data_IF_875652546793
#
_entry.id   IF_875652546793
#
_cell.length_a   1.000
_cell.length_b   1.000
_cell.length_c   1.000
_cell.angle_alpha   90.00
_cell.angle_beta   90.00
_cell.angle_gamma   90.00
#
_symmetry.space_group_name_H-M   'P 1'
#
loop_
_entity.id
_entity.type
_entity.pdbx_description
1 polymer ?
#
# COMPACT_ATOMS: atom_id res chain seq x y z
N UNK A 1 54.90 -33.73 12.15
CA UNK A 1 53.85 -33.30 12.06
C UNK A 1 53.11 -32.91 12.62
N UNK A 2 52.42 -33.69 13.68
CA UNK A 2 51.44 -33.13 14.54
C UNK A 2 52.19 -32.28 15.64
N UNK A 3 53.86 -32.80 15.71
CA UNK A 3 54.56 -32.05 16.70
C UNK A 3 54.95 -30.55 16.81
N UNK A 4 55.21 -30.46 15.33
CA UNK A 4 55.80 -28.75 14.79
C UNK A 4 54.06 -27.93 14.51
N UNK A 5 53.45 -28.67 14.05
CA UNK A 5 51.76 -27.75 13.82
C UNK A 5 51.29 -27.43 15.34
N UNK A 6 51.96 -28.18 16.95
CA UNK A 6 51.61 -27.52 17.47
C UNK A 6 52.12 -26.53 17.99
N UNK A 7 53.40 -26.46 17.44
CA UNK A 7 54.37 -25.38 17.90
C UNK A 7 54.38 -23.83 17.47
N UNK A 8 53.12 -24.42 16.41
CA UNK A 8 53.10 -22.52 15.29
C UNK A 8 51.67 -21.68 15.96
N UNK A 9 50.48 -22.88 17.11
CA UNK A 9 49.91 -22.55 17.81
C UNK A 9 50.08 -22.13 19.08
N UNK A 10 50.96 -22.58 19.43
CA UNK A 10 51.19 -21.99 20.79
C UNK A 10 52.67 -21.24 20.93
N UNK A 11 53.44 -20.59 19.49
CA UNK A 11 53.79 -19.29 19.45
C UNK A 11 52.90 -18.04 19.44
N UNK A 12 51.95 -18.37 18.57
CA UNK A 12 50.79 -17.41 18.61
C UNK A 12 50.23 -16.87 20.05
N UNK A 13 49.63 -18.17 20.59
CA UNK A 13 49.23 -17.60 22.08
C UNK A 13 50.50 -17.38 23.51
N UNK A 14 51.35 -17.58 22.80
CA UNK A 14 52.79 -17.02 24.25
C UNK A 14 53.40 -15.54 23.83
N UNK A 15 53.45 -15.63 23.00
CA UNK A 15 53.94 -13.86 22.50
C UNK A 15 53.05 -12.45 22.73
N UNK A 16 52.00 -12.76 23.24
CA UNK A 16 51.06 -11.42 23.62
C UNK A 16 51.16 -10.73 23.01
N UNK A 17 50.62 -10.92 21.31
CA UNK A 17 50.79 -10.35 19.77
C UNK A 17 49.12 -9.71 20.25
N UNK A 18 48.98 -8.61 20.62
CA UNK A 18 47.16 -8.44 20.85
C UNK A 18 46.52 -8.38 19.64
N UNK A 19 47.14 -8.87 18.29
CA UNK A 19 46.46 -9.09 17.10
C UNK A 19 47.74 -9.81 16.33
N UNK A 20 47.39 -11.10 16.03
CA UNK A 20 48.18 -11.58 14.72
C UNK A 20 47.39 -12.16 13.58
N UNK A 21 47.20 -11.47 12.66
CA UNK A 21 46.27 -11.75 11.36
C UNK A 21 47.22 -13.16 10.85
N UNK A 22 46.15 -14.04 10.69
CA UNK A 22 46.49 -15.36 9.80
C UNK A 22 47.29 -15.07 8.63
N UNK A 23 47.11 -14.05 8.11
CA UNK A 23 47.69 -13.48 6.36
C UNK A 23 49.91 -13.49 7.15
N UNK A 24 49.79 -12.76 8.16
CA UNK A 24 51.55 -12.76 8.37
C UNK A 24 52.21 -14.24 9.23
N UNK A 25 51.32 -15.52 9.09
CA UNK A 25 51.70 -16.66 9.42
C UNK A 25 52.10 -17.18 8.08
N UNK A 26 51.72 -17.30 7.13
CA UNK A 26 51.63 -18.01 5.65
C UNK A 26 53.14 -18.14 5.47
N UNK A 27 53.87 -19.34 5.71
CA UNK A 27 55.18 -19.07 5.02
C UNK A 27 54.94 -20.70 4.95
N UNK A 28 54.03 -21.48 4.39
CA UNK A 28 54.22 -22.54 4.60
C UNK A 28 53.16 -23.31 2.81
N UNK A 29 53.72 -23.61 2.11
CA UNK A 29 52.89 -25.00 0.70
C UNK A 29 52.45 -25.59 1.64
N UNK A 30 52.51 -26.50 2.90
CA UNK A 30 52.05 -27.40 3.41
C UNK A 30 50.90 -27.70 4.20
N UNK A 31 49.65 -28.09 3.68
CA UNK A 31 48.34 -28.20 4.58
C UNK A 31 47.76 -27.57 5.61
N UNK A 32 46.15 -27.38 4.72
CA UNK A 32 44.88 -27.70 5.63
C UNK A 32 44.89 -25.97 7.23
N UNK A 33 45.74 -24.86 6.63
CA UNK A 33 44.78 -23.50 7.82
C UNK A 33 43.33 -23.38 7.52
N UNK A 34 43.21 -23.85 6.85
CA UNK A 34 41.73 -23.58 6.47
C UNK A 34 40.81 -24.17 7.40
N UNK A 35 41.30 -25.82 7.70
CA UNK A 35 40.53 -26.82 8.10
C UNK A 35 40.86 -26.78 9.56
N UNK A 36 42.31 -25.93 10.08
CA UNK A 36 42.27 -25.75 11.39
C UNK A 36 41.48 -24.94 11.85
N UNK A 37 41.35 -23.71 11.20
CA UNK A 37 40.52 -22.79 11.52
C UNK A 37 39.08 -22.93 11.91
N UNK A 38 38.71 -23.70 10.91
CA UNK A 38 37.55 -24.10 10.40
C UNK A 38 37.34 -25.20 12.21
N UNK A 39 37.79 -26.12 12.60
CA UNK A 39 37.79 -27.24 13.62
C UNK A 39 37.84 -26.42 14.50
N UNK A 40 38.43 -25.49 14.86
CA UNK A 40 38.84 -24.52 16.30
C UNK A 40 37.81 -23.66 16.36
N UNK A 41 37.09 -23.45 15.24
CA UNK A 41 36.28 -21.90 15.48
C UNK A 41 36.50 -20.92 15.86
N UNK A 42 37.92 -20.73 15.01
CA UNK A 42 38.78 -19.99 14.96
C UNK A 42 38.63 -18.95 13.41
N UNK A 43 37.60 -17.63 13.62
CA UNK A 43 37.75 -16.73 12.75
C UNK A 43 38.88 -15.77 12.18
N UNK A 44 39.18 -15.58 10.97
CA UNK A 44 39.95 -15.28 10.11
C UNK A 44 39.84 -14.60 8.71
N UNK A 45 40.27 -13.60 8.03
CA UNK A 45 40.62 -12.96 6.95
C UNK A 45 40.85 -14.21 5.79
N UNK A 46 40.01 -14.79 5.49
CA UNK A 46 39.80 -16.04 4.00
C UNK A 46 40.54 -15.31 2.71
N UNK A 47 40.08 -14.06 3.20
CA UNK A 47 40.69 -13.40 1.29
C UNK A 47 41.93 -13.34 1.31
N UNK A 48 42.23 -12.36 2.85
CA UNK A 48 44.13 -12.41 3.08
C UNK A 48 44.87 -13.21 2.61
N UNK A 49 44.15 -14.29 3.44
CA UNK A 49 45.25 -15.90 2.97
C UNK A 49 45.01 -15.97 2.01
N UNK A 50 44.04 -15.95 1.09
CA UNK A 50 44.61 -16.46 -0.17
C UNK A 50 45.49 -15.68 -1.00
N UNK A 51 45.43 -14.00 -0.89
CA UNK A 51 46.22 -13.73 -1.26
C UNK A 51 47.79 -13.47 -1.45
N UNK A 52 47.90 -13.70 -0.31
CA UNK A 52 49.36 -13.98 0.50
C UNK A 52 49.98 -15.43 -0.05
N UNK A 53 49.29 -16.52 -0.41
CA UNK A 53 49.51 -17.75 -0.66
C UNK A 53 49.91 -17.40 -2.26
N UNK A 54 49.32 -16.56 -2.89
CA UNK A 54 49.74 -16.44 -3.97
C UNK A 54 50.69 -15.41 -4.24
N UNK A 55 51.20 -14.71 -3.32
CA UNK A 55 52.29 -13.62 -3.33
C UNK A 55 53.42 -14.86 -3.33
N UNK A 56 52.63 -16.19 -2.03
CA UNK A 56 54.21 -16.83 -2.22
C UNK A 56 54.56 -18.01 -3.45
N UNK A 57 53.61 -18.44 -4.10
CA UNK A 57 53.52 -18.95 -5.17
C UNK A 57 54.38 -18.46 -6.28
N UNK A 58 54.27 -16.88 -6.36
CA UNK A 58 54.72 -15.98 -7.44
C UNK A 58 56.08 -15.77 -7.26
N UNK A 59 56.86 -15.88 -5.67
CA UNK A 59 58.15 -15.59 -5.59
C UNK A 59 58.87 -17.06 -5.75
N UNK A 60 58.77 -18.46 -5.72
CA UNK A 60 59.06 -19.83 -5.50
C UNK A 60 58.97 -19.95 -7.18
N UNK A 61 60.12 -20.24 -7.90
CA UNK A 61 60.33 -20.70 -9.50
C UNK A 61 60.65 -22.10 -9.19
N UNK A 62 60.46 -22.76 -7.78
CA UNK A 62 60.57 -24.07 -7.92
C UNK A 62 58.97 -24.95 -7.86
N UNK A 63 58.07 -24.42 -7.48
CA UNK A 63 56.65 -25.19 -7.13
C UNK A 63 56.50 -25.11 -8.65
N UNK A 64 56.13 -26.62 -8.87
CA UNK A 64 55.57 -27.30 -10.34
C UNK A 64 54.09 -27.00 -10.07
N UNK A 65 53.63 -26.29 -10.93
CA UNK A 65 51.96 -26.42 -11.03
C UNK A 65 51.42 -24.79 -10.52
N UNK A 66 52.62 -24.03 -10.16
CA UNK A 66 52.08 -22.56 -9.40
C UNK A 66 50.73 -22.33 -10.10
N UNK A 67 51.10 -21.84 -11.53
CA UNK A 67 49.70 -21.26 -12.45
C UNK A 67 48.39 -21.89 -11.98
N UNK A 68 48.08 -23.66 -11.84
CA UNK A 68 47.11 -24.03 -11.71
C UNK A 68 46.02 -23.51 -10.30
N UNK A 69 47.20 -23.59 -9.27
CA UNK A 69 47.19 -23.17 -7.73
C UNK A 69 46.80 -21.65 -7.76
N UNK A 70 47.83 -20.51 -8.30
CA UNK A 70 46.87 -19.32 -8.71
C UNK A 70 45.88 -19.41 -8.65
N UNK A 71 45.31 -19.46 -10.11
CA UNK A 71 44.10 -19.76 -10.68
C UNK A 71 42.92 -20.34 -10.28
N UNK A 72 42.88 -21.12 -9.23
CA UNK A 72 42.01 -21.65 -7.83
C UNK A 72 41.84 -20.39 -6.88
N UNK A 73 42.91 -20.25 -6.45
CA UNK A 73 42.78 -19.11 -5.44
C UNK A 73 41.92 -17.49 -5.76
N UNK A 74 42.41 -17.25 -7.23
CA UNK A 74 42.29 -16.38 -7.61
C UNK A 74 40.53 -16.21 -7.69
N UNK A 75 40.31 -17.89 -8.26
CA UNK A 75 38.82 -18.18 -8.35
C UNK A 75 37.99 -17.83 -7.01
N UNK A 76 38.80 -18.19 -5.63
CA UNK A 76 38.01 -18.45 -4.76
C UNK A 76 37.73 -17.12 -3.93
N UNK A 77 39.24 -15.73 -3.85
CA UNK A 77 38.95 -14.84 -3.78
C UNK A 77 37.42 -14.01 -4.45
N UNK A 78 37.42 -14.48 -5.66
CA UNK A 78 36.24 -13.65 -6.65
C UNK A 78 35.09 -14.13 -6.16
N UNK A 79 34.85 -15.11 -5.32
CA UNK A 79 33.28 -16.11 -4.56
C UNK A 79 33.53 -15.73 -3.31
N UNK A 80 34.48 -15.29 -2.72
CA UNK A 80 34.51 -14.56 -1.23
C UNK A 80 33.97 -13.15 -1.76
N UNK A 81 34.72 -12.02 -2.48
CA UNK A 81 34.04 -10.84 -2.58
C UNK A 81 32.44 -11.10 -3.01
N UNK A 82 32.14 -11.62 -4.03
CA UNK A 82 30.64 -12.18 -4.33
C UNK A 82 29.82 -12.14 -2.94
N UNK A 83 30.13 -13.33 -2.18
CA UNK A 83 29.40 -13.20 -1.33
C UNK A 83 29.38 -12.03 0.05
N UNK A 84 30.27 -11.41 0.23
CA UNK A 84 30.50 -10.12 1.30
C UNK A 84 29.75 -8.94 0.20
N UNK A 85 29.55 -9.07 -1.00
CA UNK A 85 29.18 -7.99 -1.85
C UNK A 85 26.94 -8.21 -1.20
N UNK A 86 26.92 -9.66 -1.76
CA UNK A 86 25.56 -10.12 -1.49
C UNK A 86 24.85 -9.97 0.04
N UNK A 87 25.98 -10.12 0.79
CA UNK A 87 25.68 -9.77 2.85
C UNK A 87 25.28 -8.78 2.45
N UNK A 88 26.42 -7.61 2.11
CA UNK A 88 26.14 -6.09 2.48
C UNK A 88 24.77 -5.48 1.62
N UNK A 89 24.39 -6.29 0.54
CA UNK A 89 23.29 -5.80 0.17
C UNK A 89 21.89 -6.18 1.09
N UNK A 90 21.97 -7.55 1.39
CA UNK A 90 21.25 -8.07 2.22
C UNK A 90 20.90 -7.33 3.39
N UNK A 91 21.88 -7.07 3.76
CA UNK A 91 21.67 -6.64 5.03
C UNK A 91 21.03 -4.61 4.85
N UNK A 92 21.84 -4.32 3.50
CA UNK A 92 20.73 -2.87 3.27
C UNK A 92 19.39 -3.17 3.12
N UNK A 93 18.90 -4.15 2.66
CA UNK A 93 17.71 -4.78 2.34
C UNK A 93 16.81 -4.57 3.48
N UNK A 94 16.85 -5.06 4.48
CA UNK A 94 16.93 -5.55 5.75
C UNK A 94 16.99 -4.06 6.48
N UNK A 95 17.52 -3.29 6.60
CA UNK A 95 17.25 -2.20 7.46
C UNK A 95 16.72 -0.77 6.20
N UNK A 96 16.59 -1.10 5.13
CA UNK A 96 15.60 -0.09 4.31
C UNK A 96 14.06 -1.43 4.66
N UNK A 97 13.91 -2.14 4.76
CA UNK A 97 12.46 -3.12 5.48
C UNK A 97 12.15 -2.92 6.53
N UNK A 98 13.06 -2.43 7.36
CA UNK A 98 12.94 -2.24 8.87
C UNK A 98 12.21 -0.77 9.10
N UNK A 99 12.98 0.61 8.19
CA UNK A 99 12.89 1.69 8.25
C UNK A 99 11.37 2.00 7.70
N UNK A 100 10.81 0.92 6.37
CA UNK A 100 9.72 1.25 5.63
C UNK A 100 8.69 0.70 7.05
N UNK A 101 8.85 -0.20 7.12
CA UNK A 101 7.77 -1.09 8.46
C UNK A 101 7.68 -0.23 9.63
N UNK A 102 8.31 0.61 10.10
CA UNK A 102 8.38 1.72 10.96
C UNK A 102 7.70 3.29 11.17
N UNK A 103 8.55 3.82 9.62
CA UNK A 103 7.29 4.62 9.08
C UNK A 103 6.19 4.74 8.46
N UNK A 104 5.52 3.17 8.34
CA UNK A 104 4.11 2.68 8.10
C UNK A 104 3.69 2.66 9.46
N UNK A 105 3.76 2.39 10.48
CA UNK A 105 3.64 2.34 12.30
C UNK A 105 3.15 3.25 12.18
N UNK A 106 4.21 4.36 12.43
CA UNK A 106 3.74 6.29 12.48
C UNK A 106 2.60 6.05 11.17
N UNK A 107 2.90 6.19 10.11
CA UNK A 107 1.79 7.10 9.29
C UNK A 107 -0.01 6.59 10.09
N UNK A 108 -0.33 4.83 10.34
CA UNK A 108 -0.74 4.07 10.65
C UNK A 108 -1.22 4.68 12.09
N UNK A 109 -0.64 5.30 12.93
CA UNK A 109 -1.11 5.89 14.18
C UNK A 109 -1.28 6.89 13.74
N UNK A 110 -0.88 8.14 13.23
CA UNK A 110 -1.02 9.39 12.66
C UNK A 110 -2.68 10.30 12.18
N UNK A 111 -2.62 8.45 11.32
CA UNK A 111 -4.00 8.69 10.88
C UNK A 111 -5.14 8.02 11.50
N UNK A 112 -4.98 7.45 12.59
CA UNK A 112 -5.64 6.58 13.62
C UNK A 112 -6.03 7.71 14.70
N UNK A 113 -5.00 8.73 14.69
CA UNK A 113 -5.44 9.83 15.97
C UNK A 113 -6.51 10.98 15.18
N UNK A 114 -5.74 11.35 13.70
CA UNK A 114 -6.76 12.37 13.34
C UNK A 114 -7.89 11.68 12.85
N UNK A 115 -8.14 10.79 12.62
CA UNK A 115 -9.58 10.31 12.64
C UNK A 115 -10.35 10.22 14.14
N UNK A 116 -9.87 9.64 15.31
CA UNK A 116 -10.49 9.82 16.42
C UNK A 116 -10.79 11.38 16.97
N UNK A 117 -9.66 12.54 16.70
CA UNK A 117 -10.02 13.58 16.82
C UNK A 117 -11.22 13.77 16.12
N UNK A 118 -11.19 13.76 14.61
CA UNK A 118 -12.31 14.62 13.76
C UNK A 118 -13.66 13.82 14.85
N UNK A 119 -13.56 12.33 14.37
CA UNK A 119 -15.04 12.21 14.83
C UNK A 119 -15.43 12.11 15.84
N UNK A 120 -14.82 12.27 17.24
CA UNK A 120 -15.12 12.78 18.75
C UNK A 120 -15.94 14.04 18.29
N UNK A 121 -15.98 15.07 17.50
CA UNK A 121 -16.62 16.09 16.84
C UNK A 121 -18.23 15.64 16.64
N UNK A 122 -18.26 14.70 16.21
CA UNK A 122 -19.41 14.12 15.48
C UNK A 122 -20.45 13.33 16.79
N UNK A 123 -21.44 14.14 16.43
CA UNK A 123 -22.86 13.62 17.51
C UNK A 123 -24.13 12.86 16.67
N UNK A 124 -23.52 11.60 16.62
CA UNK A 124 -23.81 10.80 15.56
C UNK A 124 -23.35 9.15 15.54
N UNK A 125 -24.09 8.64 14.47
CA UNK A 125 -23.44 7.28 14.03
C UNK A 125 -22.07 7.65 13.13
N UNK A 126 -21.10 7.03 12.97
CA UNK A 126 -20.11 6.96 11.88
C UNK A 126 -19.41 6.09 11.36
N UNK A 127 -18.61 6.01 10.45
CA UNK A 127 -17.66 5.32 10.02
C UNK A 127 -16.92 5.89 8.95
N UNK A 128 -15.44 5.22 9.24
CA UNK A 128 -14.54 6.15 8.40
C UNK A 128 -13.39 4.75 8.04
N UNK A 129 -12.68 4.88 6.78
CA UNK A 129 -12.24 3.87 6.56
C UNK A 129 -11.03 4.36 5.15
N UNK A 130 -9.83 4.07 5.47
CA UNK A 130 -8.31 4.76 4.75
C UNK A 130 -7.93 3.54 4.27
N UNK A 131 -7.60 3.46 2.73
CA UNK A 131 -6.46 2.44 2.21
C UNK A 131 -5.35 2.91 1.44
N UNK A 132 -4.34 2.33 1.46
CA UNK A 132 -3.33 2.97 0.64
C UNK A 132 -3.22 2.31 -0.91
N UNK A 133 -3.80 2.57 -1.84
CA UNK A 133 -3.79 2.22 -3.51
C UNK A 133 -2.78 1.88 -4.77
N UNK A 134 -2.06 2.55 -4.04
CA UNK A 134 -0.45 3.10 -4.94
C UNK A 134 0.53 3.53 -3.98
N UNK A 135 1.83 2.89 -4.23
CA UNK A 135 3.04 3.75 -3.57
C UNK A 135 3.74 2.66 -2.39
N UNK A 136 4.13 3.04 -1.50
CA UNK A 136 5.26 2.73 -0.58
C UNK A 136 4.86 2.23 0.80
N UNK A 137 3.18 3.13 1.27
CA UNK A 137 2.66 2.84 1.98
C UNK A 137 1.86 1.90 2.10
N UNK A 138 1.62 1.25 3.79
CA UNK A 138 0.87 0.02 4.22
C UNK A 138 -0.15 0.90 5.19
N UNK A 139 -1.37 1.33 4.32
CA UNK A 139 -2.68 1.41 5.35
C UNK A 139 -3.61 0.87 4.77
N UNK A 140 -4.27 0.05 5.95
CA UNK A 140 -5.63 -0.48 5.68
C UNK A 140 -6.24 -0.19 7.05
N UNK A 141 -7.07 0.68 6.95
CA UNK A 141 -7.61 1.10 8.29
C UNK A 141 -9.02 1.35 8.47
N UNK A 142 -9.93 1.04 9.47
CA UNK A 142 -11.42 1.24 9.55
C UNK A 142 -11.69 1.71 11.32
N UNK A 143 -12.53 2.52 11.29
CA UNK A 143 -12.71 3.23 12.15
C UNK A 143 -14.27 3.50 12.33
N UNK A 144 -14.95 3.41 13.44
CA UNK A 144 -16.19 3.23 13.65
C UNK A 144 -17.31 3.30 14.56
N UNK A 145 -18.04 3.79 15.27
CA UNK A 145 -19.52 4.01 16.64
C UNK A 145 -20.51 2.37 16.11
N UNK A 146 -20.14 2.22 14.94
CA UNK A 146 -21.63 1.19 14.67
C UNK A 146 -21.48 -0.08 13.95
N UNK A 147 -21.29 -1.54 14.06
CA UNK A 147 -21.71 -2.34 13.16
C UNK A 147 -22.66 -2.26 11.62
N UNK A 148 -23.63 -1.69 12.09
CA UNK A 148 -24.72 -1.19 11.29
C UNK A 148 -24.14 -0.61 10.15
N UNK A 149 -24.75 -0.92 8.93
CA UNK A 149 -24.68 0.13 7.34
C UNK A 149 -25.17 1.54 7.64
N UNK A 150 -25.06 2.67 7.12
CA UNK A 150 -25.58 3.57 7.41
C UNK A 150 -26.34 4.21 5.64
N UNK A 151 -27.24 4.94 5.74
CA UNK A 151 -28.39 5.35 4.53
C UNK A 151 -27.14 5.85 3.64
N UNK A 152 -27.18 5.34 2.77
CA UNK A 152 -25.87 5.86 1.42
C UNK A 152 -26.26 6.93 0.54
N UNK A 153 -27.25 7.68 0.98
CA UNK A 153 -27.43 8.74 0.00
C UNK A 153 -27.00 8.51 -1.53
N UNK A 154 -26.52 9.50 -2.04
CA UNK A 154 -25.64 9.57 -3.28
C UNK A 154 -24.37 8.62 -3.76
N UNK A 155 -23.77 8.27 -2.27
CA UNK A 155 -22.34 7.51 -2.70
C UNK A 155 -22.69 6.28 -2.97
N UNK A 156 -23.84 5.39 -3.04
CA UNK A 156 -24.61 4.09 -3.45
C UNK A 156 -24.60 4.64 -4.99
N UNK A 157 -23.75 5.38 -6.10
CA UNK A 157 -23.62 5.73 -7.39
C UNK A 157 -22.53 5.41 -7.82
N UNK A 158 -21.64 5.03 -6.99
CA UNK A 158 -20.55 4.60 -7.26
C UNK A 158 -20.58 3.09 -7.95
N UNK A 159 -21.53 2.38 -6.93
CA UNK A 159 -21.68 0.66 -7.48
C UNK A 159 -23.17 0.60 -8.47
N UNK A 160 -23.25 1.84 -8.67
CA UNK A 160 -24.78 1.35 -10.42
C UNK A 160 -23.82 1.64 -10.78
N UNK A 161 -22.69 2.63 -11.16
CA UNK A 161 -21.91 2.66 -12.44
C UNK A 161 -21.15 1.89 -12.44
N UNK A 162 -20.39 0.72 -11.53
CA UNK A 162 -19.37 0.06 -12.03
C UNK A 162 -20.44 -1.50 -12.20
N UNK A 163 -21.59 -1.45 -12.01
CA UNK A 163 -22.49 -2.68 -12.42
C UNK A 163 -22.95 -1.78 -13.99
N UNK A 164 -23.53 -0.93 -14.11
CA UNK A 164 -23.47 -0.21 -15.46
C UNK A 164 -22.60 -0.72 -16.35
N UNK A 165 -21.20 -0.71 -15.66
CA UNK A 165 -20.51 -0.99 -16.96
C UNK A 165 -19.79 -2.46 -17.14
N UNK A 166 -20.01 -3.19 -15.78
CA UNK A 166 -19.65 -4.58 -15.68
C UNK A 166 -20.95 -5.35 -16.38
N UNK A 167 -22.33 -4.98 -17.02
CA UNK A 167 -22.89 -5.72 -17.93
C UNK A 167 -23.02 -4.47 -19.10
N UNK A 168 -22.00 -3.81 -19.48
CA UNK A 168 -21.95 -3.37 -20.72
C UNK A 168 -20.88 -4.19 -21.51
N UNK A 169 -19.80 -4.62 -20.35
CA UNK A 169 -19.16 -5.79 -20.69
C UNK A 169 -18.85 -7.16 -20.64
N UNK A 170 -20.47 -7.37 -20.64
CA UNK A 170 -20.67 -8.83 -20.48
C UNK A 170 -21.40 -8.99 -21.68
N UNK A 171 -21.88 -7.89 -22.51
CA UNK A 171 -23.17 -7.62 -23.41
C UNK A 171 -24.62 -8.12 -23.13
N UNK A 172 -24.99 -7.92 -21.60
CA UNK A 172 -26.40 -7.65 -21.13
C UNK A 172 -26.65 -6.33 -21.20
N UNK A 173 -25.77 -5.12 -21.34
CA UNK A 173 -26.18 -3.32 -21.44
C UNK A 173 -25.67 -2.95 -22.59
N UNK A 174 -26.79 -2.88 -23.37
CA UNK A 174 -25.94 -2.04 -24.83
C UNK A 174 -25.42 -0.48 -24.62
N UNK A 175 -24.09 -0.33 -24.02
CA UNK A 175 -23.32 1.40 -24.68
C UNK A 175 -24.15 2.27 -25.40
N UNK A 176 -25.19 3.20 -24.82
CA UNK A 176 -25.80 3.52 -25.86
C UNK A 176 -25.06 4.97 -25.46
N UNK A 177 -25.28 6.47 -26.16
CA UNK A 177 -24.80 7.51 -25.85
C UNK A 177 -25.48 8.50 -24.78
N UNK A 178 -26.70 8.01 -24.67
CA UNK A 178 -27.54 8.35 -23.63
C UNK A 178 -27.55 7.86 -22.25
N UNK A 179 -26.98 5.98 -22.17
CA UNK A 179 -26.49 5.35 -21.28
C UNK A 179 -25.42 6.21 -20.54
N UNK A 180 -24.29 6.54 -21.40
CA UNK A 180 -23.15 7.20 -21.09
C UNK A 180 -23.17 9.01 -20.32
N UNK A 181 -24.05 9.53 -20.88
CA UNK A 181 -24.43 10.75 -20.24
C UNK A 181 -25.04 10.77 -19.30
N UNK A 182 -26.37 9.75 -18.74
CA UNK A 182 -26.78 9.17 -17.64
C UNK A 182 -25.90 8.94 -16.35
N UNK A 183 -25.00 8.03 -16.90
CA UNK A 183 -24.23 7.50 -15.86
C UNK A 183 -23.13 9.09 -15.90
N UNK A 184 -22.72 9.80 -16.42
CA UNK A 184 -21.90 11.17 -16.25
C UNK A 184 -22.80 11.59 -15.19
N UNK A 185 -24.12 12.23 -15.80
CA UNK A 185 -24.55 13.30 -14.79
C UNK A 185 -25.00 12.41 -13.43
N UNK A 186 -24.99 11.64 -13.24
CA UNK A 186 -25.45 10.50 -12.20
C UNK A 186 -23.97 10.75 -10.81
N UNK A 187 -22.62 10.87 -11.91
CA UNK A 187 -21.47 10.97 -10.70
C UNK A 187 -21.49 12.53 -10.58
N UNK A 188 -21.28 13.24 -12.01
CA UNK A 188 -20.81 14.44 -11.56
C UNK A 188 -21.54 15.65 -11.02
N UNK A 189 -23.02 15.13 -11.05
CA UNK A 189 -23.86 16.03 -10.83
C UNK A 189 -24.83 15.74 -9.86
N UNK A 190 -24.28 14.42 -9.38
CA UNK A 190 -25.49 13.38 -8.44
C UNK A 190 -26.86 13.74 -8.80
N UNK A 191 -26.61 13.35 -10.70
CA UNK A 191 -29.00 13.78 -10.91
C UNK A 191 -29.26 12.55 -10.55
N UNK A 192 -30.39 12.48 -9.92
CA UNK A 192 -31.35 11.70 -9.39
C UNK A 192 -32.21 10.68 -10.91
N UNK A 193 -32.67 11.84 -11.41
CA UNK A 193 -33.25 11.27 -12.67
C UNK A 193 -32.38 10.20 -13.25
N UNK A 194 -31.50 10.61 -13.51
CA UNK A 194 -30.48 9.82 -14.31
C UNK A 194 -29.83 8.84 -13.91
N UNK A 195 -29.61 9.21 -11.99
CA UNK A 195 -29.61 7.48 -11.52
C UNK A 195 -30.76 6.89 -11.82
N UNK A 196 -31.91 6.89 -11.74
CA UNK A 196 -32.64 6.49 -11.90
C UNK A 196 -33.08 5.59 -13.46
N UNK A 197 -32.73 6.30 -13.97
CA UNK A 197 -32.84 5.54 -15.87
C UNK A 197 -31.49 4.99 -15.82
N UNK A 198 -30.44 4.71 -14.94
CA UNK A 198 -29.34 3.41 -15.32
C UNK A 198 -29.67 2.46 -14.62
N UNK A 199 -30.47 2.95 -13.70
CA UNK A 199 -30.74 1.63 -12.88
C UNK A 199 -32.22 0.72 -13.61
N UNK A 200 -33.16 1.63 -14.10
CA UNK A 200 -34.02 0.95 -14.94
C UNK A 200 -33.54 0.62 -16.30
N UNK A 201 -32.46 0.65 -16.76
CA UNK A 201 -31.70 0.03 -17.97
C UNK A 201 -31.19 -0.98 -17.77
N UNK A 202 -30.11 -1.36 -16.32
CA UNK A 202 -30.03 -2.92 -15.82
C UNK A 202 -31.24 -3.80 -15.28
N UNK A 203 -31.73 -3.21 -15.44
CA UNK A 203 -33.34 -3.98 -15.09
C UNK A 203 -34.29 -3.71 -13.61
N UNK A 204 -33.58 -3.29 -12.99
CA UNK A 204 -33.82 -2.67 -11.64
C UNK A 204 -32.38 -3.11 -10.43
N UNK A 205 -33.02 -3.40 -9.01
CA UNK A 205 -32.07 -3.05 -8.32
C UNK A 205 -31.22 -4.68 -7.89
N UNK A 206 -31.96 -5.78 -8.26
CA UNK A 206 -31.38 -6.84 -8.40
C UNK A 206 -30.03 -7.05 -8.78
N UNK A 207 -30.14 -7.02 -10.33
CA UNK A 207 -28.71 -6.22 -10.98
C UNK A 207 -26.85 -5.91 -10.12
N UNK A 208 -27.49 -4.24 -8.93
CA UNK A 208 -27.08 -3.58 -8.96
C UNK A 208 -26.25 -4.61 -7.50
N UNK A 209 -27.34 -4.99 -6.89
CA UNK A 209 -27.09 -5.40 -5.31
C UNK A 209 -26.10 -6.74 -6.08
N UNK A 210 -26.60 -7.54 -7.07
CA UNK A 210 -25.32 -8.65 -7.34
C UNK A 210 -24.10 -8.35 -7.46
N UNK A 211 -23.96 -7.16 -8.25
CA UNK A 211 -22.40 -6.37 -8.85
C UNK A 211 -22.32 -6.23 -7.20
N UNK A 212 -22.52 -5.65 -6.42
CA UNK A 212 -22.11 -5.16 -4.74
C UNK A 212 -21.86 -6.57 -3.99
N UNK A 213 -22.30 -7.53 -4.47
CA UNK A 213 -22.43 -8.88 -3.65
C UNK A 213 -20.81 -9.15 -4.13
N UNK A 214 -21.13 -9.34 -5.32
CA UNK A 214 -19.32 -9.98 -6.14
C UNK A 214 -18.21 -9.17 -5.81
N UNK A 215 -18.44 -7.96 -5.62
CA UNK A 215 -17.36 -7.00 -5.23
C UNK A 215 -16.72 -6.94 -4.30
N UNK A 216 -17.82 -6.85 -2.80
CA UNK A 216 -17.56 -6.93 -1.71
C UNK A 216 -17.58 -8.16 -0.81
N UNK A 217 -18.14 -9.14 -1.54
CA UNK A 217 -18.64 -10.53 -1.02
C UNK A 217 -19.35 -10.25 0.35
N UNK A 218 -19.95 -9.34 0.76
CA UNK A 218 -21.10 -9.00 1.41
C UNK A 218 -22.42 -8.03 1.02
N UNK A 219 -23.52 -7.99 2.38
CA UNK A 219 -24.31 -7.30 1.57
C UNK A 219 -24.69 -6.21 2.56
N UNK A 220 -24.15 -5.68 3.05
CA UNK A 220 -23.85 -4.19 4.00
C UNK A 220 -24.45 -3.62 3.36
N UNK A 221 -23.73 -3.39 2.06
CA UNK A 221 -24.17 -2.10 1.01
C UNK A 221 -25.71 -2.28 -0.06
N UNK A 222 -26.38 -1.87 -0.11
CA UNK A 222 -27.90 -2.37 -0.70
C UNK A 222 -28.24 -1.16 -1.51
N UNK A 223 -28.49 -1.43 -2.55
CA UNK A 223 -30.19 -0.75 -3.31
C UNK A 223 -31.10 -1.33 -3.24
N UNK A 224 -32.00 -0.42 -2.43
CA UNK A 224 -33.20 -1.19 -1.81
C UNK A 224 -34.49 -0.12 -2.76
N UNK A 225 -34.35 0.62 -3.07
CA UNK A 225 -35.69 1.86 -4.12
C UNK A 225 -34.58 2.93 -4.40
N UNK A 226 -35.57 3.55 -5.40
CA UNK A 226 -35.17 4.36 -6.32
C UNK A 226 -34.90 5.90 -6.04
N UNK A 227 -34.13 6.64 -6.38
CA UNK A 227 -33.24 7.66 -5.46
C UNK A 227 -34.64 8.83 -5.73
N UNK A 228 -34.86 9.48 -4.52
CA UNK A 228 -36.50 10.04 -3.61
C UNK A 228 -37.27 9.56 -4.03
N UNK A 229 -36.91 8.24 -3.84
CA UNK A 229 -38.85 7.93 -3.78
C UNK A 229 -38.52 6.88 -2.58
N UNK A 230 -39.83 7.31 -1.84
CA UNK A 230 -40.20 6.16 -0.63
C UNK A 230 -39.79 4.81 -0.79
N UNK A 231 -39.39 3.97 0.42
CA UNK A 231 -39.37 2.50 0.87
C UNK A 231 -38.26 2.08 1.27
N UNK A 232 -37.89 1.33 1.18
CA UNK A 232 -37.00 0.37 1.91
C UNK A 232 -35.41 1.53 1.91
N UNK A 233 -34.64 1.53 2.41
CA UNK A 233 -33.66 2.48 2.64
C UNK A 233 -32.14 2.28 2.01
N UNK A 234 -31.91 2.59 0.98
CA UNK A 234 -30.25 2.34 0.34
C UNK A 234 -29.11 2.41 1.50
N UNK A 235 -28.45 1.77 1.53
CA UNK A 235 -27.53 1.49 2.60
C UNK A 235 -26.37 1.04 2.49
N UNK A 236 -25.05 1.53 2.91
CA UNK A 236 -23.58 1.72 2.29
C UNK A 236 -22.65 1.53 4.07
N UNK A 237 -21.96 0.82 3.77
CA UNK A 237 -20.69 0.47 4.74
C UNK A 237 -19.30 1.20 4.25
N UNK A 238 -18.66 1.43 4.21
CA UNK A 238 -17.35 2.30 4.26
C UNK A 238 -16.14 1.41 3.39
N UNK A 239 -15.88 0.42 4.06
CA UNK A 239 -15.24 -0.33 3.57
C UNK A 239 -15.52 -0.74 2.48
N UNK A 240 -16.85 -1.49 1.73
CA UNK A 240 -17.15 -1.67 0.72
C UNK A 240 -17.34 -0.32 -0.16
N UNK A 241 -17.34 0.82 0.09
CA UNK A 241 -16.94 1.78 -0.72
C UNK A 241 -15.33 1.81 -0.77
N UNK A 242 -14.46 1.73 0.14
CA UNK A 242 -13.16 1.72 -0.04
C UNK A 242 -12.87 0.08 -1.29
N UNK A 243 -13.49 -0.70 -1.28
CA UNK A 243 -13.41 -2.24 -2.23
C UNK A 243 -14.27 -1.22 -3.58
N UNK A 244 -14.87 -0.05 -3.43
CA UNK A 244 -15.64 0.27 -4.55
C UNK A 244 -14.29 1.20 -5.77
N UNK A 245 -13.13 1.84 -4.31
CA UNK A 245 -12.65 2.60 -4.92
C UNK A 245 -11.24 1.37 -5.32
N UNK A 246 -11.21 0.91 -4.80
CA UNK A 246 -9.99 -0.08 -5.26
C UNK A 246 -10.41 -0.59 -6.74
N UNK A 247 -11.79 -1.64 -6.71
CA UNK A 247 -12.35 -1.56 -8.31
C UNK A 247 -11.88 -0.75 -9.48
N UNK A 248 -12.02 0.85 -9.03
CA UNK A 248 -11.48 2.43 -9.59
C UNK A 248 -9.71 2.01 -9.82
N UNK A 249 -9.49 2.14 -9.02
CA UNK A 249 -7.81 1.80 -9.24
C UNK A 249 -7.55 0.78 -9.79
N UNK A 250 -7.47 -0.86 -9.35
CA UNK A 250 -6.91 -1.90 -10.16
C UNK A 250 -7.92 -2.45 -10.44
N UNK A 251 -8.67 -2.99 -11.17
CA UNK A 251 -10.23 -3.35 -11.36
C UNK A 251 -9.59 -4.93 -11.55
N UNK A 252 -10.81 -5.58 -11.19
CA UNK A 252 -11.20 -7.20 -11.21
C UNK A 252 -12.03 -7.47 -11.60
N UNK A 253 -13.61 -6.94 -11.86
CA UNK A 253 -14.68 -7.15 -12.17
C UNK A 253 -15.09 -6.18 -13.18
N UNK A 254 -14.69 -4.77 -13.83
CA UNK A 254 -14.57 -4.20 -14.63
C UNK A 254 -13.09 -4.10 -15.82
N UNK A 255 -13.44 -3.73 -16.67
CA UNK A 255 -12.07 -2.81 -17.33
C UNK A 255 -11.35 -2.14 -17.08
N UNK A 256 -10.00 -1.96 -17.20
CA UNK A 256 -9.74 -0.37 -16.60
C UNK A 256 -10.11 0.71 -17.87
N UNK A 257 -10.30 0.30 -19.06
CA UNK A 257 -11.22 1.77 -19.80
C UNK A 257 -12.30 1.86 -19.37
N UNK A 258 -13.18 1.26 -18.62
CA UNK A 258 -14.52 1.15 -17.91
C UNK A 258 -14.37 1.89 -16.31
N UNK A 259 -13.37 1.37 -15.64
CA UNK A 259 -12.58 2.35 -14.34
C UNK A 259 -12.52 3.52 -14.62
N UNK A 260 -11.73 3.99 -15.60
CA UNK A 260 -11.49 5.52 -16.39
C UNK A 260 -12.60 6.04 -16.58
N UNK A 261 -13.39 5.75 -17.57
CA UNK A 261 -14.67 6.20 -17.38
C UNK A 261 -15.58 6.94 -16.08
N UNK A 262 -15.66 5.85 -15.25
CA UNK A 262 -16.30 6.15 -14.34
C UNK A 262 -15.32 7.28 -13.25
N UNK A 263 -13.66 6.80 -13.19
CA UNK A 263 -13.12 8.18 -12.71
C UNK A 263 -13.29 9.19 -12.96
N UNK A 264 -13.31 9.64 -14.53
CA UNK A 264 -13.59 10.70 -15.26
C UNK A 264 -14.97 11.44 -15.16
N UNK A 265 -15.65 10.37 -14.54
CA UNK A 265 -17.15 11.19 -14.73
C UNK A 265 -17.35 11.37 -13.33
N UNK A 266 -16.26 10.95 -12.05
CA UNK A 266 -16.07 11.21 -10.97
C UNK A 266 -15.25 12.82 -10.82
N UNK A 267 -14.73 13.37 -11.73
CA UNK A 267 -14.45 14.50 -11.76
C UNK A 267 -14.79 16.39 -11.53
N UNK A 268 -14.41 16.86 -10.77
CA UNK A 268 -15.16 18.15 -10.86
C UNK A 268 -16.50 18.00 -10.38
N UNK A 269 -16.89 17.49 -9.62
CA UNK A 269 -18.33 17.33 -8.85
C UNK A 269 -18.78 18.35 -8.56
N UNK A 270 -20.20 19.10 -8.73
CA UNK A 270 -20.70 20.42 -8.86
C UNK A 270 -21.22 20.22 -7.25
N UNK A 271 -21.27 19.16 -6.75
CA UNK A 271 -21.59 18.83 -5.33
C UNK A 271 -21.07 19.46 -4.73
N UNK A 272 -21.70 20.06 -2.97
CA UNK A 272 -21.17 21.54 -2.65
C UNK A 272 -19.30 21.59 -2.02
N UNK A 273 -18.87 22.11 -3.22
CA UNK A 273 -17.25 22.32 -3.30
C UNK A 273 -16.80 21.50 -1.84
N UNK A 274 -16.64 20.09 -2.69
CA UNK A 274 -15.44 19.33 -2.51
C UNK A 274 -15.29 18.68 -1.30
N UNK A 275 -16.18 18.79 0.03
CA UNK A 275 -16.01 17.85 1.09
C UNK A 275 -14.52 17.27 1.30
N UNK A 276 -14.15 16.03 1.09
CA UNK A 276 -13.16 15.05 1.25
C UNK A 276 -11.98 15.92 0.88
N UNK A 277 -12.01 16.43 -0.61
CA UNK A 277 -11.24 17.11 -1.30
C UNK A 277 -10.97 18.87 -1.05
N UNK A 278 -12.05 19.45 -0.34
CA UNK A 278 -12.34 21.09 -0.72
C UNK A 278 -10.92 21.84 -0.14
N UNK A 279 -10.19 20.97 1.10
CA UNK A 279 -9.32 21.80 1.24
C UNK A 279 -8.13 21.14 1.46
N UNK A 280 -7.44 20.42 0.60
CA UNK A 280 -6.47 19.40 0.08
C UNK A 280 -5.15 20.78 -0.65
N UNK A 281 -3.70 20.49 -0.12
CA UNK A 281 -2.42 21.72 0.05
C UNK A 281 -2.69 21.21 -1.99
N UNK A 282 -2.35 22.03 -2.66
CA UNK A 282 -1.73 22.29 -3.83
C UNK A 282 -0.85 20.88 -4.54
N UNK A 283 -0.49 20.38 -3.62
CA UNK A 283 0.14 19.05 -4.10
C UNK A 283 -0.60 18.04 -4.20
N UNK A 284 -1.37 18.36 -3.93
CA UNK A 284 -2.65 16.92 -4.25
C UNK A 284 -4.07 17.24 -4.38
N UNK A 285 -4.22 16.38 -5.04
CA UNK A 285 -5.55 16.20 -6.09
C UNK A 285 -6.15 15.07 -5.86
N UNK A 286 -7.73 15.03 -6.27
CA UNK A 286 -8.26 13.59 -6.74
C UNK A 286 -9.51 13.77 -6.89
N UNK A 287 -10.06 12.81 -6.94
CA UNK A 287 -11.93 12.87 -7.17
C UNK A 287 -12.60 12.16 -6.35
N UNK A 288 -14.28 12.39 -6.33
CA UNK A 288 -14.78 11.85 -5.04
C UNK A 288 -16.54 11.74 -5.40
N UNK A 289 -16.98 11.16 -4.36
CA UNK A 289 -18.21 10.82 -4.55
C UNK A 289 -19.12 11.39 -3.48
N UNK A 290 -19.82 12.22 -3.40
CA UNK A 290 -20.42 12.99 -2.07
C UNK A 290 -21.63 12.58 -1.72
N UNK A 291 -22.44 11.86 -0.78
CA UNK A 291 -23.84 12.02 -0.77
C UNK A 291 -24.04 12.83 0.47
N UNK A 292 -25.66 13.45 0.68
CA UNK A 292 -26.01 14.17 2.09
C UNK A 292 -27.87 14.14 1.88
N UNK A 293 -27.98 14.03 2.78
CA UNK A 293 -29.47 13.94 3.41
C UNK A 293 -29.71 15.66 4.68
N UNK A 294 -29.60 16.35 4.51
CA UNK A 294 -29.83 16.94 5.71
C UNK A 294 -30.51 17.18 6.66
N UNK A 295 -31.88 16.73 6.26
CA UNK A 295 -33.06 16.48 6.45
C UNK A 295 -33.18 15.42 7.47
N UNK A 296 -32.21 14.55 7.33
CA UNK A 296 -31.90 12.84 7.86
C UNK A 296 -30.58 13.23 8.64
N UNK A 297 -29.94 14.41 8.85
CA UNK A 297 -28.74 14.60 9.19
C UNK A 297 -27.37 13.86 8.71
N UNK A 298 -27.68 13.49 7.60
CA UNK A 298 -26.85 12.32 6.50
C UNK A 298 -25.58 13.30 5.66
N UNK A 299 -24.36 13.03 5.93
CA UNK A 299 -23.36 13.27 5.39
C UNK A 299 -21.90 12.57 5.27
N UNK A 300 -21.86 12.03 3.65
CA UNK A 300 -21.03 11.18 3.06
C UNK A 300 -20.43 11.70 2.29
N UNK A 301 -18.55 11.17 2.14
CA UNK A 301 -17.74 11.35 1.06
C UNK A 301 -16.99 9.97 0.84
N UNK A 302 -16.78 9.30 -0.48
CA UNK A 302 -15.79 8.85 -0.68
C UNK A 302 -14.63 9.07 -1.76
N UNK A 303 -13.41 9.40 -1.68
CA UNK A 303 -12.99 10.20 -2.58
C UNK A 303 -11.63 8.69 -2.60
N UNK A 304 -11.00 9.39 -3.65
CA UNK A 304 -9.34 8.52 -3.87
C UNK A 304 -8.33 9.65 -4.53
N UNK A 305 -7.10 9.67 -3.42
CA UNK A 305 -6.36 10.74 -3.22
C UNK A 305 -5.42 10.68 -3.83
N UNK A 306 -4.31 11.63 -4.94
CA UNK A 306 -3.17 11.55 -5.46
C UNK A 306 -2.01 12.50 -4.37
N UNK A 307 -1.04 12.15 -3.93
CA UNK A 307 -0.09 13.16 -3.41
C UNK A 307 1.28 12.32 -3.57
N UNK A 308 1.97 13.33 -4.32
CA UNK A 308 2.85 12.56 -4.97
C UNK A 308 3.52 11.54 -5.61
N UNK A 309 3.91 10.06 -5.04
CA UNK A 309 3.61 9.02 -5.76
C UNK A 309 3.05 7.75 -4.96
N UNK A 310 2.34 8.57 -3.52
CA UNK A 310 1.19 8.06 -3.18
C UNK A 310 -0.32 8.30 -3.81
N UNK A 311 -1.24 6.70 -4.03
CA UNK A 311 -2.60 7.37 -4.01
C UNK A 311 -3.19 6.15 -2.73
N UNK A 312 -4.47 6.82 -2.36
CA UNK A 312 -5.06 6.50 -1.59
C UNK A 312 -6.84 6.58 -1.33
N UNK A 313 -7.80 5.67 -1.18
CA UNK A 313 -8.75 6.01 -0.62
C UNK A 313 -8.95 6.36 0.77
N UNK A 314 -10.07 7.44 0.87
CA UNK A 314 -10.64 7.60 1.90
C UNK A 314 -12.28 7.93 1.97
N UNK A 315 -13.16 7.18 2.78
CA UNK A 315 -14.57 6.97 2.86
C UNK A 315 -15.28 7.57 4.11
N UNK A 316 -16.39 8.13 4.08
CA UNK A 316 -16.54 8.61 5.81
C UNK A 316 -18.03 8.55 5.35
N UNK A 317 -18.54 8.20 6.38
CA UNK A 317 -20.56 8.25 6.49
C UNK A 317 -20.36 8.95 7.74
N UNK A 318 -21.50 9.56 7.94
CA UNK A 318 -22.08 10.29 9.08
C UNK A 318 -23.50 10.50 9.02
N UNK A 319 -24.12 10.10 10.16
CA UNK A 319 -25.74 10.02 10.17
C UNK A 319 -25.66 10.87 11.97
N UNK A 320 -25.99 11.93 12.02
CA UNK A 320 -26.32 12.73 13.07
C UNK A 320 -27.89 13.09 13.49
N UNK A 321 -27.75 13.25 15.01
CA UNK A 321 -28.99 13.75 15.56
C UNK A 321 -29.65 14.89 15.13
N UNK A 322 -28.76 15.75 14.76
CA UNK A 322 -29.19 16.98 14.24
C UNK A 322 -29.48 17.35 13.10
N UNK A 323 -30.75 17.94 12.33
CA UNK A 323 -31.74 18.25 11.65
C UNK A 323 -31.32 19.53 10.96
N UNK A 324 -31.28 19.57 10.00
CA UNK A 324 -30.78 20.97 8.91
C UNK A 324 -29.32 22.08 9.74
N UNK A 325 -28.36 21.73 10.75
CA UNK A 325 -27.20 22.31 10.24
C UNK A 325 -26.42 21.32 10.40
N UNK A 326 -25.58 21.54 8.87
CA UNK A 326 -24.00 20.06 8.68
C UNK A 326 -22.88 20.83 8.59
N UNK A 327 -22.62 22.17 9.47
CA UNK A 327 -21.69 22.82 9.21
C UNK A 327 -20.52 22.67 10.22
N UNK A 328 -20.63 21.74 10.99
CA UNK A 328 -19.52 20.71 11.58
C UNK A 328 -19.43 19.52 10.99
N UNK A 329 -20.35 18.82 10.21
CA UNK A 329 -20.13 17.43 9.42
C UNK A 329 -19.27 18.06 8.11
N UNK A 330 -19.25 18.66 7.32
CA UNK A 330 -18.95 19.53 6.77
C UNK A 330 -17.33 19.89 7.26
N UNK A 331 -16.83 20.51 8.12
CA UNK A 331 -15.55 21.00 8.83
C UNK A 331 -14.99 19.58 8.62
N UNK A 332 -15.51 18.66 9.77
CA UNK A 332 -15.09 17.53 9.81
C UNK A 332 -13.98 16.81 8.69
N UNK A 333 -15.19 16.84 7.96
CA UNK A 333 -14.63 15.75 6.33
C UNK A 333 -13.88 16.70 5.68
N UNK A 334 -13.68 17.86 5.79
CA UNK A 334 -12.68 19.11 4.99
C UNK A 334 -11.28 18.57 5.68
N UNK A 335 -11.28 18.82 7.43
CA UNK A 335 -10.47 18.59 7.93
C UNK A 335 -9.74 17.24 7.73
N UNK A 336 -10.71 16.38 7.64
CA UNK A 336 -9.85 15.30 7.55
C UNK A 336 -9.09 14.52 6.17
N UNK A 337 -10.20 14.97 5.09
CA UNK A 337 -9.22 14.74 3.50
C UNK A 337 -7.72 15.34 3.90
N UNK A 338 -8.07 17.02 4.49
CA UNK A 338 -6.45 17.84 4.34
C UNK A 338 -5.58 17.13 5.62
N UNK A 339 -6.26 16.79 6.78
CA UNK A 339 -4.75 16.27 7.46
C UNK A 339 -4.33 14.71 7.13
N UNK A 340 -5.40 13.99 6.75
CA UNK A 340 -4.89 12.67 6.21
C UNK A 340 -4.21 12.81 4.65
N UNK A 341 -4.35 13.70 4.20
CA UNK A 341 -3.01 13.87 2.79
C UNK A 341 -1.87 14.52 3.20
N UNK A 342 -2.02 15.26 4.04
CA UNK A 342 -0.90 15.83 5.17
C UNK A 342 -0.32 14.57 5.50
N UNK A 343 -0.61 13.58 5.98
CA UNK A 343 0.35 12.45 6.77
C UNK A 343 1.18 12.16 5.82
N UNK A 344 -0.19 11.33 4.98
CA UNK A 344 0.79 10.70 3.55
C UNK A 344 1.34 11.29 2.73
N UNK A 345 2.05 12.50 2.89
CA UNK A 345 2.74 13.59 2.34
C UNK A 345 4.35 13.37 3.05
N UNK A 346 4.21 13.65 4.41
CA UNK A 346 4.98 13.48 5.45
C UNK A 346 5.24 12.11 5.43
N UNK A 347 4.46 10.84 5.00
CA UNK A 347 5.18 9.28 4.36
C UNK A 347 6.54 9.37 3.92
N UNK A 348 5.89 10.52 2.32
CA UNK A 348 7.03 10.49 1.29
C UNK A 348 8.06 11.01 1.44
N UNK A 349 8.11 12.33 2.39
CA UNK A 349 8.88 13.36 2.21
C UNK A 349 9.78 13.68 3.99
#
# INVERSE_FOLDING_TARGET
MKKYLLAIGFAILSLGVSESYASDVVYYDDSDLDMIFEENDIEYDKRKVYERRIEYLREDENITNSDALISEYEREIDRLDREEDKNQENQTDNEIEVENQKKNEELNKEISNITREEMNKVDGLYQVAVKTLDGDSDVDFSYRNTNNSLPSASTIKVFIAISAYENIESGDLKETNSLKKDIHLMLNRSDNYATNRVIDALGGFSTVNKTIKRLTNSNRTSLNRKLAYSGKENMVDVDDLIIAMEELNNPNIISSESAEKIKKSMTNTNTSTKKLLANLPDYASGINKSGENPDRGQDLDVAIIDVGSTRFALAVAMKTNKIYDNQNELRVLRNMGRRITEAFYRFEN
#
